data_IF_047223724580
#
_entry.id   IF_047223724580
#
_cell.length_a   1.000
_cell.length_b   1.000
_cell.length_c   1.000
_cell.angle_alpha   90.00
_cell.angle_beta   90.00
_cell.angle_gamma   90.00
#
_symmetry.space_group_name_H-M   'P 1'
#
loop_
_entity.id
_entity.type
_entity.pdbx_description
1 polymer ?
#
# COMPACT_ATOMS: atom_id res chain seq x y z
N UNK A 1 12.33 1.65 -20.01
CA UNK A 1 11.73 1.27 -21.25
C UNK A 1 10.40 1.59 -20.97
N UNK A 2 9.91 2.15 -22.10
CA UNK A 2 8.27 2.91 -22.26
C UNK A 2 7.30 1.65 -22.59
N UNK A 3 6.72 0.88 -21.59
CA UNK A 3 6.18 -0.26 -21.68
C UNK A 3 5.14 0.27 -22.26
N UNK A 4 4.46 0.42 -23.82
CA UNK A 4 3.52 1.09 -23.99
C UNK A 4 2.36 0.19 -23.40
N UNK A 5 1.19 0.93 -23.14
CA UNK A 5 0.38 0.83 -22.67
C UNK A 5 -0.64 -0.28 -23.68
N UNK A 6 -0.84 -1.22 -23.64
CA UNK A 6 -2.64 -1.86 -24.43
C UNK A 6 -2.97 -0.45 -25.02
N UNK A 7 -3.67 -0.84 -25.90
CA UNK A 7 -4.95 0.26 -26.37
C UNK A 7 -5.98 -0.84 -25.95
N UNK A 8 -6.37 0.00 -25.01
CA UNK A 8 -8.09 -0.85 -23.82
C UNK A 8 -9.62 -0.47 -25.04
N UNK A 9 -9.62 0.51 -25.86
CA UNK A 9 -10.42 1.28 -26.54
C UNK A 9 -11.83 0.45 -27.12
N UNK A 10 -10.95 -0.56 -27.88
CA UNK A 10 -11.77 -1.59 -28.56
C UNK A 10 -12.22 -2.50 -27.73
N UNK A 11 -11.78 -2.82 -26.63
CA UNK A 11 -11.73 -4.12 -25.41
C UNK A 11 -13.36 -4.01 -24.98
N UNK A 12 -14.34 -5.00 -24.80
CA UNK A 12 -15.50 -4.77 -24.49
C UNK A 12 -15.16 -4.97 -22.76
N UNK A 13 -16.66 -4.65 -22.04
CA UNK A 13 -16.33 -3.92 -20.96
C UNK A 13 -15.95 -5.72 -20.31
N UNK A 14 -16.91 -6.87 -20.75
CA UNK A 14 -17.50 -8.33 -20.08
C UNK A 14 -15.55 -8.56 -20.21
N UNK A 15 -14.56 -8.36 -21.63
CA UNK A 15 -13.61 -9.10 -21.91
C UNK A 15 -12.63 -8.52 -20.76
N UNK A 16 -12.39 -6.71 -20.89
CA UNK A 16 -11.36 -6.17 -19.87
C UNK A 16 -12.17 -6.80 -18.24
N UNK A 17 -12.90 -7.09 -17.83
CA UNK A 17 -13.04 -7.55 -16.48
C UNK A 17 -12.55 -8.80 -16.54
N UNK A 18 -12.88 -9.46 -17.60
CA UNK A 18 -12.32 -10.98 -17.41
C UNK A 18 -10.39 -11.16 -17.42
N UNK A 19 -10.11 -10.30 -18.47
CA UNK A 19 -8.26 -9.98 -18.01
C UNK A 19 -8.15 -9.56 -16.70
N UNK A 20 -9.23 -8.65 -16.16
CA UNK A 20 -8.73 -8.64 -14.58
C UNK A 20 -8.74 -9.10 -13.66
N UNK A 21 -9.51 -10.30 -13.94
CA UNK A 21 -9.51 -11.41 -13.05
C UNK A 21 -8.39 -12.59 -13.41
N UNK A 22 -7.92 -12.54 -14.37
CA UNK A 22 -6.80 -13.38 -14.78
C UNK A 22 -5.66 -12.95 -14.55
N UNK A 23 -5.12 -11.81 -14.67
CA UNK A 23 -4.41 -10.67 -13.82
C UNK A 23 -4.32 -10.96 -12.08
N UNK A 24 -5.17 -10.62 -11.73
CA UNK A 24 -5.53 -11.24 -10.09
C UNK A 24 -5.54 -12.29 -9.69
N UNK A 25 -5.74 -14.05 -10.54
CA UNK A 25 -5.24 -15.03 -10.39
C UNK A 25 -3.93 -15.06 -10.52
N UNK A 26 -3.22 -14.63 -11.49
CA UNK A 26 -1.93 -14.73 -11.58
C UNK A 26 -0.84 -14.20 -10.54
N UNK A 27 -1.74 -13.24 -9.99
CA UNK A 27 -0.71 -12.67 -8.86
C UNK A 27 -0.71 -13.23 -7.94
N UNK A 28 -2.33 -13.63 -7.71
CA UNK A 28 -2.16 -14.81 -6.46
C UNK A 28 -1.78 -16.14 -6.74
N UNK A 29 -1.33 -16.61 -7.26
CA UNK A 29 -1.10 -17.53 -7.91
C UNK A 29 0.88 -17.51 -7.96
N UNK A 30 1.23 -16.75 -8.00
CA UNK A 30 2.67 -16.06 -7.33
C UNK A 30 2.65 -15.41 -6.10
N UNK A 31 1.50 -15.05 -5.15
CA UNK A 31 2.22 -15.20 -3.76
C UNK A 31 1.60 -13.55 -3.86
N UNK A 32 1.68 -12.52 -4.23
CA UNK A 32 1.67 -11.10 -4.63
C UNK A 32 0.47 -10.35 -3.87
N UNK A 33 -0.67 -11.11 -3.99
CA UNK A 33 -2.06 -10.47 -3.67
C UNK A 33 -2.52 -12.02 -3.00
N UNK A 34 -3.55 -11.82 -1.65
CA UNK A 34 -3.89 -12.72 -1.14
C UNK A 34 -5.69 -12.48 -1.48
N UNK A 35 -5.77 -11.45 -1.36
CA UNK A 35 -7.78 -11.55 -2.34
C UNK A 35 -8.10 -11.41 -3.36
N UNK A 36 -9.08 -11.51 -4.28
CA UNK A 36 -9.18 -11.12 -5.32
C UNK A 36 -9.83 -9.66 -5.01
N UNK A 37 -9.60 -8.70 -4.41
CA UNK A 37 -9.75 -7.12 -4.87
C UNK A 37 -8.71 -6.69 -5.46
N UNK A 38 -8.65 -5.30 -5.25
CA UNK A 38 -7.77 -4.12 -6.37
C UNK A 38 -6.32 -4.44 -5.49
N UNK A 39 -5.50 -4.66 -6.26
CA UNK A 39 -4.16 -5.78 -5.69
C UNK A 39 -3.09 -4.38 -4.84
N UNK A 40 -3.61 -3.24 -4.95
CA UNK A 40 -3.11 -2.63 -3.97
C UNK A 40 -2.42 -2.20 -2.77
N UNK A 41 -3.47 -2.94 -1.86
CA UNK A 41 -3.27 -3.38 -0.51
C UNK A 41 -2.24 -4.46 -0.17
N UNK A 42 -2.65 -5.92 -0.86
CA UNK A 42 -2.04 -6.44 -0.70
C UNK A 42 -0.71 -6.41 -1.15
N UNK A 43 -0.51 -6.01 -2.33
CA UNK A 43 1.17 -5.34 -2.96
C UNK A 43 2.02 -5.28 -1.96
N UNK A 44 1.51 -3.78 -1.41
CA UNK A 44 2.03 -3.17 -0.72
C UNK A 44 2.58 -3.95 0.69
N UNK A 45 1.57 -5.01 1.10
CA UNK A 45 1.96 -5.96 2.39
C UNK A 45 3.11 -7.08 1.81
N UNK A 46 2.85 -7.18 0.80
CA UNK A 46 3.59 -8.51 -0.07
C UNK A 46 5.11 -8.00 0.09
N UNK A 47 5.48 -6.93 -0.46
CA UNK A 47 6.54 -5.65 -0.61
C UNK A 47 7.40 -5.33 1.04
N UNK A 48 6.10 -5.28 1.67
CA UNK A 48 6.82 -4.86 2.89
C UNK A 48 6.98 -6.21 3.78
N UNK A 49 6.55 -7.11 3.54
CA UNK A 49 6.72 -8.87 3.95
C UNK A 49 8.41 -8.75 3.87
N UNK A 50 8.68 -8.87 2.09
CA UNK A 50 9.95 -9.22 2.17
C UNK A 50 11.03 -8.06 2.72
N UNK A 51 10.64 -6.96 2.37
CA UNK A 51 11.87 -5.54 3.03
C UNK A 51 11.87 -6.40 4.49
N UNK A 52 11.05 -5.93 5.66
CA UNK A 52 11.40 -6.62 6.88
C UNK A 52 11.46 -8.12 7.27
N UNK A 53 11.42 -9.53 6.07
CA UNK A 53 11.75 -10.08 6.82
C UNK A 53 10.22 -10.74 7.51
N UNK A 54 9.19 -10.50 7.37
CA UNK A 54 8.27 -10.40 8.08
C UNK A 54 7.51 -11.33 7.53
N UNK A 55 6.46 -11.79 8.65
CA UNK A 55 4.91 -12.55 8.16
C UNK A 55 3.72 -12.33 8.27
N UNK A 56 3.27 -12.10 7.25
CA UNK A 56 2.05 -11.48 6.68
C UNK A 56 0.91 -12.18 7.86
N UNK A 57 -0.19 -11.44 8.68
CA UNK A 57 -1.00 -11.48 9.57
C UNK A 57 -1.97 -12.04 8.64
N UNK A 58 -3.02 -13.54 9.50
CA UNK A 58 -3.97 -13.41 8.97
C UNK A 58 -4.82 -12.06 8.62
N UNK A 59 -5.65 -12.75 7.46
CA UNK A 59 -7.07 -11.54 7.17
C UNK A 59 -7.68 -11.04 7.93
N UNK A 60 -8.12 -9.98 8.65
CA UNK A 60 -9.11 -9.47 9.68
C UNK A 60 -8.57 -9.47 11.31
N UNK A 61 -7.00 -9.52 11.29
CA UNK A 61 -6.43 -9.34 12.39
C UNK A 61 -6.39 -7.95 12.35
N UNK A 62 -6.85 -7.31 13.86
CA UNK A 62 -6.98 -6.08 14.27
C UNK A 62 -5.60 -5.21 14.21
N UNK A 63 -5.47 -4.00 13.59
CA UNK A 63 -4.37 -2.99 13.68
C UNK A 63 -3.24 -3.29 12.87
N UNK A 64 -2.36 -4.38 12.91
CA UNK A 64 -1.17 -4.39 11.98
C UNK A 64 -1.57 -5.52 10.70
N UNK A 65 -0.18 -5.56 10.42
CA UNK A 65 -0.72 -6.59 8.76
C UNK A 65 0.29 -7.46 8.68
N UNK A 66 1.46 -7.15 9.23
CA UNK A 66 2.84 -8.16 9.15
C UNK A 66 3.33 -8.15 10.72
N UNK A 67 4.04 -9.01 11.03
CA UNK A 67 5.21 -9.35 12.10
C UNK A 67 6.96 -9.26 11.41
N UNK A 68 7.34 -8.14 12.08
CA UNK A 68 8.95 -7.98 11.15
C UNK A 68 9.61 -8.97 11.89
N UNK A 69 10.74 -10.07 11.05
CA UNK A 69 11.86 -10.69 11.94
C UNK A 69 12.01 -10.59 12.94
N UNK A 70 12.54 -8.98 13.78
CA UNK A 70 12.54 -8.71 15.17
C UNK A 70 11.35 -8.63 15.67
N UNK A 71 10.06 -9.03 15.72
CA UNK A 71 9.12 -8.92 16.34
C UNK A 71 8.09 -7.45 16.39
N UNK A 72 8.47 -6.64 15.48
CA UNK A 72 8.02 -5.07 15.00
C UNK A 72 6.30 -5.86 14.71
N UNK A 73 5.41 -5.20 15.20
CA UNK A 73 3.86 -5.00 14.45
C UNK A 73 4.09 -3.94 13.66
N UNK A 74 3.81 -4.17 12.29
CA UNK A 74 3.53 -3.42 11.27
C UNK A 74 2.25 -3.38 10.61
N UNK A 75 1.72 -2.08 10.47
CA UNK A 75 0.89 -1.77 9.61
C UNK A 75 1.07 -0.61 8.47
N UNK A 76 0.45 -1.69 7.09
CA UNK A 76 1.14 -1.13 5.89
C UNK A 76 -0.41 -0.56 5.84
N UNK A 77 0.13 1.35 4.90
CA UNK A 77 -1.16 1.65 4.27
C UNK A 77 -0.94 2.18 3.01
N UNK A 78 -0.71 2.49 2.10
CA UNK A 78 -0.60 2.39 0.49
C UNK A 78 -1.72 3.42 -0.27
N UNK A 79 -1.34 4.03 -1.46
CA UNK A 79 -1.85 5.45 -2.20
C UNK A 79 -1.63 5.02 -3.52
N UNK A 80 -2.28 4.93 -4.86
CA UNK A 80 -1.90 5.63 -5.89
C UNK A 80 -1.75 7.14 -6.24
N UNK A 81 -0.74 7.93 -6.51
CA UNK A 81 -0.58 8.98 -7.20
C UNK A 81 -0.74 9.24 -8.29
N UNK A 82 -1.02 10.63 -8.64
CA UNK A 82 -1.21 10.85 -10.33
C UNK A 82 -0.81 12.19 -9.99
N UNK A 83 -0.06 13.09 -11.28
CA UNK A 83 0.25 13.99 -11.52
C UNK A 83 -0.72 15.77 -10.51
N UNK A 84 -2.08 14.92 -10.40
CA UNK A 84 -3.09 15.71 -10.44
C UNK A 84 -3.49 15.07 -9.04
N UNK A 85 -2.92 14.64 -8.62
CA UNK A 85 -3.43 14.26 -7.24
C UNK A 85 -3.67 15.27 -6.01
N UNK A 86 -5.06 15.23 -5.62
CA UNK A 86 -4.68 16.73 -5.17
C UNK A 86 -4.52 16.81 -3.53
N UNK A 87 -4.02 18.26 -3.01
CA UNK A 87 -3.37 18.16 -1.85
C UNK A 87 -4.47 17.74 -0.35
N UNK A 88 -5.30 17.16 -0.60
CA UNK A 88 -6.37 16.62 0.70
C UNK A 88 -6.83 15.23 0.40
N UNK A 89 -5.67 14.77 -0.32
CA UNK A 89 -5.66 13.23 -0.60
C UNK A 89 -4.77 12.61 0.90
N UNK A 90 -5.44 11.68 0.90
CA UNK A 90 -5.06 10.77 2.30
C UNK A 90 -5.15 9.65 1.78
N UNK A 91 -3.99 8.53 2.86
CA UNK A 91 -4.27 7.18 2.81
C UNK A 91 -5.43 6.86 3.40
N UNK A 92 -5.71 5.14 3.67
CA UNK A 92 -6.76 4.63 3.99
C UNK A 92 -6.90 5.02 5.59
N UNK A 93 -8.04 4.60 6.19
CA UNK A 93 -7.73 5.45 6.95
C UNK A 93 -7.10 4.40 8.49
N UNK A 94 -6.50 5.01 9.64
CA UNK A 94 -6.22 4.45 10.59
C UNK A 94 -7.22 4.07 11.75
N UNK A 95 -7.77 2.88 12.34
CA UNK A 95 -8.58 2.75 13.15
C UNK A 95 -8.19 2.57 14.53
N UNK A 96 -7.14 2.04 14.46
CA UNK A 96 -6.07 1.49 15.58
C UNK A 96 -4.76 2.02 15.84
N UNK A 97 -4.03 2.31 16.75
CA UNK A 97 -2.57 2.78 16.54
C UNK A 97 -2.05 1.40 17.43
N UNK A 98 -2.45 0.31 18.01
CA UNK A 98 -1.86 -1.25 18.33
C UNK A 98 -1.12 -1.69 17.35
N UNK A 99 0.45 -1.04 17.30
CA UNK A 99 1.17 -1.57 15.95
C UNK A 99 2.92 -0.52 16.46
N UNK A 100 3.63 -1.20 16.16
CA UNK A 100 5.03 0.06 16.48
C UNK A 100 5.38 0.68 15.52
N UNK A 101 5.16 0.43 14.12
CA UNK A 101 5.50 1.12 13.39
C UNK A 101 4.45 0.86 12.14
N UNK A 102 3.94 2.16 11.02
CA UNK A 102 3.88 1.92 10.14
C UNK A 102 4.79 2.24 8.82
N UNK A 103 4.47 1.35 7.84
CA UNK A 103 4.92 1.66 6.11
C UNK A 103 3.92 2.68 5.36
N UNK A 104 4.23 4.19 4.86
CA UNK A 104 3.27 4.23 4.23
C UNK A 104 4.00 4.57 3.07
N UNK A 105 2.96 4.13 2.13
CA UNK A 105 3.84 3.93 0.55
C UNK A 105 2.66 4.53 -0.38
N UNK A 106 3.44 5.22 -1.36
CA UNK A 106 3.21 5.64 -3.05
C UNK A 106 3.17 4.77 -3.95
N UNK A 107 2.43 4.85 -4.95
CA UNK A 107 2.74 4.18 -6.15
C UNK A 107 1.87 4.73 -7.29
N UNK A 108 2.85 5.12 -8.54
CA UNK A 108 2.19 5.71 -9.72
C UNK A 108 0.94 4.93 -10.04
N UNK A 109 -0.15 6.06 -10.63
CA UNK A 109 -1.46 5.63 -11.03
C UNK A 109 -1.75 4.72 -11.95
N UNK A 110 -0.90 4.93 -12.87
CA UNK A 110 -1.47 4.87 -14.06
C UNK A 110 -0.31 3.45 -14.45
N UNK A 111 1.02 2.94 -13.63
CA UNK A 111 1.94 1.95 -14.02
C UNK A 111 1.90 0.77 -12.61
N UNK A 112 1.28 1.41 -11.02
CA UNK A 112 1.76 0.76 -9.78
C UNK A 112 3.41 1.29 -9.53
N UNK A 113 3.95 1.87 -10.23
CA UNK A 113 5.47 1.79 -10.01
C UNK A 113 5.61 2.48 -8.61
N UNK A 114 6.65 1.88 -7.76
CA UNK A 114 6.91 2.47 -6.28
C UNK A 114 7.60 4.04 -6.73
N UNK A 115 6.53 4.81 -5.87
CA UNK A 115 6.91 6.29 -6.02
C UNK A 115 8.03 6.30 -4.50
N UNK A 116 7.53 6.39 -3.53
CA UNK A 116 8.22 6.45 -2.19
C UNK A 116 7.32 5.76 -0.92
N UNK A 117 8.25 4.96 -0.23
CA UNK A 117 7.95 4.71 1.21
C UNK A 117 8.84 5.08 2.32
N UNK A 118 7.36 5.49 3.11
CA UNK A 118 7.94 5.75 4.27
C UNK A 118 8.31 5.26 5.77
N UNK A 119 9.06 4.51 6.34
CA UNK A 119 8.95 3.60 8.21
C UNK A 119 8.58 4.82 8.70
N UNK A 120 7.12 4.57 9.87
CA UNK A 120 7.00 5.90 10.43
C UNK A 120 6.72 5.40 11.45
N UNK A 121 6.94 5.61 13.12
CA UNK A 121 6.74 5.18 14.34
C UNK A 121 5.14 5.60 14.62
N UNK A 122 4.67 4.57 15.92
CA UNK A 122 2.92 4.78 16.16
C UNK A 122 3.02 6.00 16.53
N UNK A 123 3.76 6.66 17.50
CA UNK A 123 3.96 8.11 18.02
C UNK A 123 4.14 9.77 17.38
N UNK A 124 4.19 9.42 15.97
CA UNK A 124 4.65 10.63 14.86
C UNK A 124 3.45 10.29 14.25
N UNK A 125 2.67 9.00 14.11
CA UNK A 125 1.04 9.20 13.31
C UNK A 125 0.46 9.61 13.94
N UNK A 126 0.13 9.50 15.33
CA UNK A 126 -0.78 10.00 16.37
C UNK A 126 -0.82 11.34 16.33
N UNK A 127 0.63 11.87 16.71
CA UNK A 127 -0.01 13.55 16.02
C UNK A 127 0.29 13.87 14.86
N UNK A 128 0.34 13.72 13.91
CA UNK A 128 0.08 14.05 12.31
C UNK A 128 -1.30 13.98 11.85
N UNK A 129 -1.99 12.93 12.60
CA UNK A 129 -3.45 12.69 11.59
C UNK A 129 -4.61 13.64 11.65
N UNK A 130 -5.79 13.83 11.44
CA UNK A 130 -6.88 14.55 11.92
C UNK A 130 -7.70 13.25 11.90
N UNK A 131 -8.29 13.35 13.46
CA UNK A 131 -9.31 12.96 13.88
C UNK A 131 -10.40 12.73 12.66
N UNK A 132 -11.46 12.01 12.24
CA UNK A 132 -12.74 12.15 11.44
C UNK A 132 -13.61 11.41 12.48
N UNK A 133 -14.99 12.22 13.02
CA UNK A 133 -15.56 11.51 13.50
C UNK A 133 -16.90 10.55 12.18
N UNK A 134 -16.81 11.05 11.27
CA UNK A 134 -17.30 10.39 10.09
C UNK A 134 -17.13 8.78 10.15
N UNK A 135 -15.54 8.68 9.65
CA UNK A 135 -15.05 7.53 9.58
C UNK A 135 -14.59 6.70 10.54
N UNK A 136 -14.64 7.52 11.53
CA UNK A 136 -14.02 6.53 12.82
C UNK A 136 -12.88 6.14 13.09
N UNK A 137 -12.08 7.28 12.92
CA UNK A 137 -10.05 7.04 12.84
C UNK A 137 -9.78 8.31 12.20
N UNK A 138 -8.66 7.99 12.14
CA UNK A 138 -7.60 9.44 12.03
C UNK A 138 -6.80 9.08 10.50
N UNK A 139 -7.36 10.31 10.26
CA UNK A 139 -6.38 10.42 8.51
C UNK A 139 -5.12 11.22 8.27
N UNK A 140 -4.44 10.36 7.86
CA UNK A 140 -3.25 11.07 7.14
C UNK A 140 -3.12 11.39 6.13
N UNK A 141 -2.86 12.83 5.86
CA UNK A 141 -3.00 13.05 4.31
C UNK A 141 -1.48 12.75 3.59
N UNK A 142 -1.68 12.33 2.35
CA UNK A 142 -0.51 11.84 1.87
C UNK A 142 0.67 12.60 2.00
N UNK A 143 0.64 13.86 1.70
CA UNK A 143 1.76 14.97 1.46
C UNK A 143 2.25 15.35 3.44
N UNK A 144 1.75 14.95 4.09
CA UNK A 144 2.11 15.26 5.73
C UNK A 144 2.52 13.88 5.58
N UNK A 145 1.95 12.42 5.33
CA UNK A 145 2.93 11.41 5.53
C UNK A 145 4.13 11.14 5.05
N UNK A 146 4.46 11.46 3.82
CA UNK A 146 5.22 11.49 2.91
C UNK A 146 6.29 12.44 3.51
N UNK A 147 6.30 13.14 4.97
CA UNK A 147 7.81 14.14 5.78
C UNK A 147 7.95 13.16 6.75
N UNK A 148 7.55 12.21 7.26
CA UNK A 148 7.06 11.61 8.80
C UNK A 148 7.85 10.45 8.22
N UNK A 149 9.08 10.15 9.88
CA UNK A 149 9.66 8.86 10.14
C UNK A 149 11.02 9.04 8.41
N UNK A 150 11.10 7.61 8.57
CA UNK A 150 12.25 7.21 7.91
C UNK A 150 12.01 6.86 6.40
N UNK A 151 12.63 7.84 5.18
CA UNK A 151 12.49 7.31 4.03
C UNK A 151 13.64 5.86 3.91
N UNK A 152 12.70 4.68 3.55
CA UNK A 152 13.05 3.21 2.93
C UNK A 152 12.15 3.11 1.74
N UNK A 153 12.26 4.26 0.53
CA UNK A 153 12.01 3.51 -0.62
C UNK A 153 13.37 2.78 -1.01
N UNK A 154 14.32 3.34 -1.49
CA UNK A 154 15.08 2.53 -1.42
C UNK A 154 15.77 0.69 -1.26
N UNK A 155 14.97 0.44 -0.14
CA UNK A 155 14.57 -1.10 0.44
C UNK A 155 13.79 -1.87 -0.34
N UNK A 156 12.41 -0.98 -0.61
CA UNK A 156 11.19 -1.69 -1.43
C UNK A 156 11.38 -1.15 -2.96
N UNK A 157 12.42 -0.43 -3.66
CA UNK A 157 12.62 -0.62 -4.51
C UNK A 157 13.51 -1.69 -5.11
N UNK A 158 14.26 -2.22 -4.23
CA UNK A 158 15.23 -3.90 -4.30
C UNK A 158 14.56 -4.83 -4.19
N UNK A 159 13.20 -4.82 -3.65
CA UNK A 159 12.62 -5.91 -3.81
C UNK A 159 11.29 -6.33 -4.69
N UNK A 160 10.90 -4.52 -5.28
CA UNK A 160 9.48 -4.44 -6.41
C UNK A 160 10.32 -4.76 -7.87
N UNK A 161 11.55 -5.23 -7.69
CA UNK A 161 12.03 -5.72 -9.47
C UNK A 161 12.50 -6.87 -9.56
N UNK A 162 11.53 -7.79 -8.46
CA UNK A 162 12.00 -9.32 -8.45
C UNK A 162 10.07 -10.25 -8.26
#
# INVERSE_FOLDING_TARGET
MDEAHDDLSAVSVPALLGRYAAILAELRDRGVVRTRNAPLGDYAEYLAAKVYNGTLEPNSVKSHDLLTADGRRVQVKARTVAPDTGAGAVFSVFRSFDFDIAVLITFDSATYALRQAREVPVSELETAGRHSAHVNGRLIRITAGLRLGVDITQQFRAVSSR
#
